data_IF_948477032340
#
_entry.id   IF_948477032340
#
_cell.length_a   1.000
_cell.length_b   1.000
_cell.length_c   1.000
_cell.angle_alpha   90.00
_cell.angle_beta   90.00
_cell.angle_gamma   90.00
#
_symmetry.space_group_name_H-M   'P 1'
#
loop_
_entity.id
_entity.type
_entity.pdbx_description
1 polymer ?
#
# COMPACT_ATOMS: atom_id res chain seq x y z
N UNK A 1 17.55 -8.98 4.99
CA UNK A 1 18.18 -8.07 4.86
C UNK A 1 16.75 -6.86 5.07
N UNK A 2 16.93 -5.49 5.33
CA UNK A 2 16.05 -4.54 5.67
C UNK A 2 15.59 -4.17 4.90
N UNK A 3 14.71 -4.16 4.60
CA UNK A 3 13.59 -3.36 3.18
C UNK A 3 13.24 -1.94 3.18
N UNK A 4 12.86 -1.50 4.76
CA UNK A 4 12.63 -0.53 5.03
C UNK A 4 13.12 -0.20 6.67
N UNK A 5 13.72 0.91 6.90
CA UNK A 5 13.92 1.66 8.05
C UNK A 5 13.85 2.91 8.45
N UNK A 6 12.93 3.22 9.22
CA UNK A 6 12.75 4.50 9.86
C UNK A 6 13.40 4.96 11.56
N UNK A 7 14.11 6.09 11.39
CA UNK A 7 14.26 6.03 12.96
C UNK A 7 14.63 8.07 13.21
N UNK A 8 13.95 8.14 14.02
CA UNK A 8 14.00 9.77 14.44
C UNK A 8 12.79 10.28 14.90
N UNK A 9 12.84 11.78 14.89
CA UNK A 9 11.88 12.51 15.71
C UNK A 9 10.11 12.55 15.24
N UNK A 10 9.97 12.46 13.88
CA UNK A 10 8.62 11.95 13.52
C UNK A 10 7.91 12.98 12.07
N UNK A 11 6.88 13.24 11.55
CA UNK A 11 6.50 14.16 10.77
C UNK A 11 5.70 14.73 11.05
N UNK A 12 6.20 15.62 10.79
CA UNK A 12 5.23 17.25 11.08
C UNK A 12 4.43 17.98 9.27
N UNK A 13 3.45 18.19 9.59
CA UNK A 13 2.27 18.89 8.33
C UNK A 13 2.21 20.26 9.05
N UNK A 14 2.96 20.97 8.22
CA UNK A 14 2.96 22.46 9.14
C UNK A 14 3.20 23.07 10.20
N UNK A 15 2.05 23.22 11.39
CA UNK A 15 2.11 23.17 12.84
C UNK A 15 1.91 22.22 13.24
N UNK A 16 1.45 21.26 12.99
CA UNK A 16 0.74 19.52 13.33
C UNK A 16 1.60 18.67 13.02
N UNK A 17 1.87 17.78 14.40
CA UNK A 17 2.50 16.45 14.57
C UNK A 17 1.59 15.56 14.27
N UNK A 18 2.20 14.87 12.93
CA UNK A 18 1.21 13.85 12.59
C UNK A 18 1.84 12.39 13.60
N UNK A 19 3.13 12.19 13.40
CA UNK A 19 3.90 10.84 13.98
C UNK A 19 4.88 12.03 14.84
N UNK A 20 4.66 10.93 15.55
CA UNK A 20 5.74 11.24 16.91
C UNK A 20 7.02 10.75 17.00
N UNK A 21 8.25 10.31 17.24
CA UNK A 21 9.13 9.69 17.48
C UNK A 21 9.49 8.56 17.45
N UNK A 22 9.12 7.88 16.23
CA UNK A 22 9.11 6.12 16.20
C UNK A 22 10.88 5.99 15.24
N UNK A 23 11.10 4.39 16.05
CA UNK A 23 12.01 3.45 14.95
C UNK A 23 11.04 2.28 14.41
N UNK A 24 11.31 1.81 13.49
CA UNK A 24 10.56 0.79 12.82
C UNK A 24 11.70 0.22 11.50
N UNK A 25 11.62 -1.55 11.95
CA UNK A 25 12.52 -2.10 10.59
C UNK A 25 11.22 -3.36 10.25
N UNK A 26 11.66 -3.20 9.15
CA UNK A 26 10.86 -4.22 8.25
C UNK A 26 11.21 -4.93 7.71
N UNK A 27 11.53 -6.14 7.14
CA UNK A 27 13.05 -6.94 6.47
C UNK A 27 12.36 -7.28 4.96
N UNK A 28 12.67 -7.16 4.16
CA UNK A 28 12.70 -8.14 3.04
C UNK A 28 11.78 -9.35 2.78
N UNK A 29 10.56 -9.19 2.47
CA UNK A 29 9.90 -10.33 1.59
C UNK A 29 8.40 -10.14 3.48
N UNK A 30 8.33 -9.49 4.28
CA UNK A 30 7.92 -9.38 5.36
C UNK A 30 6.61 -8.98 4.59
N UNK A 31 5.13 -9.08 5.19
CA UNK A 31 3.84 -9.03 4.97
C UNK A 31 3.37 -8.29 6.76
N UNK A 32 2.87 -7.07 6.27
CA UNK A 32 3.01 -6.19 7.72
C UNK A 32 1.82 -5.60 7.71
N UNK A 33 0.80 -5.78 8.43
CA UNK A 33 -0.45 -5.02 8.71
C UNK A 33 -0.46 -3.86 9.81
N UNK A 34 -1.13 -2.70 9.37
CA UNK A 34 -0.84 -1.41 10.18
C UNK A 34 -2.30 -0.69 10.59
N UNK A 35 -2.34 -1.21 11.61
CA UNK A 35 -3.91 -1.35 12.16
C UNK A 35 -4.23 0.35 13.54
N UNK A 36 -5.39 0.91 13.81
CA UNK A 36 -5.55 1.57 14.31
C UNK A 36 -6.62 2.92 14.09
N UNK A 37 -6.72 3.69 14.91
CA UNK A 37 -8.10 4.47 14.59
C UNK A 37 -7.84 5.31 13.71
N UNK A 38 -9.07 6.30 13.27
CA UNK A 38 -9.24 7.37 12.20
C UNK A 38 -8.42 8.13 12.47
N UNK A 39 -7.47 9.22 11.44
CA UNK A 39 -6.70 10.43 11.85
C UNK A 39 -4.74 9.53 12.75
N UNK A 40 -5.13 7.88 12.76
CA UNK A 40 -3.68 7.68 13.63
C UNK A 40 -2.73 7.85 12.96
N UNK A 41 -2.83 8.47 11.87
CA UNK A 41 -1.15 8.46 10.62
C UNK A 41 -1.08 7.61 9.91
N UNK A 42 -1.82 6.12 9.90
CA UNK A 42 -1.70 5.57 9.08
C UNK A 42 -1.50 5.80 7.50
N UNK A 43 -1.90 6.61 6.98
CA UNK A 43 -1.67 6.84 5.62
C UNK A 43 -0.28 8.02 5.50
N UNK A 44 -0.38 8.82 6.09
CA UNK A 44 0.83 9.42 6.57
C UNK A 44 2.14 8.85 6.94
N UNK A 45 2.29 7.71 7.14
CA UNK A 45 3.39 6.65 7.32
C UNK A 45 3.70 5.98 6.47
N UNK A 46 2.25 5.19 4.87
CA UNK A 46 2.73 4.65 3.78
C UNK A 46 3.10 5.96 3.22
N UNK A 47 2.76 6.73 3.42
CA UNK A 47 3.12 7.88 2.24
C UNK A 47 4.64 8.66 2.25
N UNK A 48 5.06 8.06 3.67
CA UNK A 48 6.64 8.56 3.97
C UNK A 48 7.47 7.64 3.61
N UNK A 49 7.26 6.48 3.86
CA UNK A 49 7.83 5.14 3.67
C UNK A 49 7.90 5.18 2.07
N UNK A 50 6.97 5.52 0.74
CA UNK A 50 6.66 6.06 -0.36
C UNK A 50 6.91 7.00 -1.15
N UNK A 51 7.92 7.62 -0.02
CA UNK A 51 9.14 8.73 -0.39
C UNK A 51 7.99 10.04 -0.96
N UNK A 52 6.63 10.02 -0.96
CA UNK A 52 5.79 11.23 -0.74
C UNK A 52 6.33 12.48 0.39
N UNK A 53 5.94 11.65 1.32
CA UNK A 53 6.15 12.86 2.52
C UNK A 53 7.85 12.95 2.88
N UNK A 54 8.47 13.94 2.95
CA UNK A 54 9.77 14.38 4.21
C UNK A 54 9.67 14.28 4.89
N UNK A 55 10.13 13.23 5.79
CA UNK A 55 9.92 14.04 7.39
C UNK A 55 11.06 14.19 8.69
N UNK A 56 11.33 14.65 9.76
CA UNK A 56 12.50 14.90 10.23
C UNK A 56 13.02 13.07 11.10
N UNK A 57 12.75 12.23 9.86
CA UNK A 57 13.20 10.89 9.85
C UNK A 57 14.09 10.49 9.13
N UNK A 58 15.02 9.51 9.44
CA UNK A 58 15.67 9.06 9.15
C UNK A 58 15.03 7.86 8.21
N UNK A 59 14.85 7.60 6.80
CA UNK A 59 14.17 6.32 6.04
C UNK A 59 15.49 5.87 5.39
N UNK A 60 15.57 4.80 5.75
CA UNK A 60 16.21 4.01 4.49
C UNK A 60 15.45 2.94 3.88
N UNK A 61 15.37 2.90 3.09
CA UNK A 61 15.09 1.83 1.55
C UNK A 61 15.71 0.66 1.32
N UNK A 62 16.12 -0.52 1.88
CA UNK A 62 17.07 -0.98 1.48
C UNK A 62 18.63 -0.72 1.51
N UNK A 63 18.72 0.00 2.43
CA UNK A 63 20.04 0.57 2.65
C UNK A 63 20.39 1.74 2.46
N UNK A 64 19.45 2.32 1.37
CA UNK A 64 19.81 3.53 0.92
C UNK A 64 18.88 4.86 1.47
N UNK A 65 19.19 5.76 1.44
CA UNK A 65 18.72 6.92 2.15
C UNK A 65 18.10 7.67 0.69
N UNK A 66 16.76 7.73 0.38
CA UNK A 66 16.08 7.94 -1.13
C UNK A 66 16.30 9.60 -1.19
N UNK A 67 16.21 10.46 0.33
CA UNK A 67 16.52 11.79 -0.11
C UNK A 67 18.25 12.37 -0.28
N UNK A 68 19.04 11.43 -0.49
CA UNK A 68 20.85 11.80 -0.71
C UNK A 68 20.80 11.11 -2.09
N UNK A 69 19.84 10.81 -2.55
CA UNK A 69 19.89 10.03 -3.93
C UNK A 69 20.03 11.39 -4.53
N UNK A 70 20.70 10.75 -6.10
CA UNK A 70 20.68 11.88 -7.18
C UNK A 70 18.86 11.71 -7.79
N UNK A 71 18.50 12.56 -8.37
CA UNK A 71 17.22 12.12 -9.47
C UNK A 71 17.32 11.24 -10.03
N UNK A 72 17.88 10.55 -11.04
CA UNK A 72 17.62 9.33 -11.34
C UNK A 72 17.86 8.14 -10.31
N UNK A 73 18.92 8.22 -9.96
CA UNK A 73 18.69 7.09 -8.74
C UNK A 73 17.61 6.69 -7.46
N UNK A 74 17.14 8.16 -7.10
CA UNK A 74 15.78 8.10 -6.62
C UNK A 74 14.86 8.00 -7.48
N UNK A 75 14.43 8.20 -8.71
CA UNK A 75 13.04 7.42 -9.69
C UNK A 75 13.52 6.33 -9.80
N UNK A 76 14.32 5.49 -10.26
CA UNK A 76 15.05 4.15 -9.72
C UNK A 76 14.34 3.46 -8.71
N UNK A 77 14.90 4.19 -7.54
CA UNK A 77 14.39 3.25 -5.95
C UNK A 77 12.75 3.30 -6.20
N UNK A 78 11.99 4.63 -6.77
CA UNK A 78 10.59 4.86 -6.88
C UNK A 78 9.76 3.75 -7.36
N UNK A 79 10.50 3.41 -8.72
CA UNK A 79 10.18 2.34 -9.93
C UNK A 79 10.28 0.91 -8.90
N UNK A 80 10.74 0.95 -8.23
CA UNK A 80 10.40 -0.14 -7.02
C UNK A 80 9.37 -0.60 -5.83
N UNK A 81 8.73 0.58 -5.65
CA UNK A 81 7.73 1.11 -4.95
C UNK A 81 6.43 1.56 -5.80
N UNK A 82 5.52 0.31 -5.12
CA UNK A 82 4.19 0.25 -5.88
C UNK A 82 3.14 0.48 -5.18
N UNK A 83 2.11 1.67 -5.07
CA UNK A 83 1.62 1.96 -3.80
C UNK A 83 0.19 2.03 -4.12
N UNK A 84 -0.68 0.94 -3.53
CA UNK A 84 -2.55 1.57 -3.70
C UNK A 84 -3.14 2.16 -2.92
N UNK A 85 -3.54 3.07 -3.43
CA UNK A 85 -4.31 4.15 -2.40
C UNK A 85 -5.54 3.43 -2.33
N UNK A 86 -6.10 4.07 -1.33
CA UNK A 86 -7.57 3.80 -0.73
C UNK A 86 -8.59 4.71 -2.03
N UNK A 87 -8.19 5.94 -2.79
CA UNK A 87 -8.85 6.08 -3.69
C UNK A 87 -7.53 6.30 -4.58
N UNK A 88 -7.32 5.24 -5.80
CA UNK A 88 -6.12 5.59 -6.63
C UNK A 88 -6.35 6.84 -7.81
N UNK A 89 -5.55 7.39 -7.98
CA UNK A 89 -5.26 9.02 -8.87
C UNK A 89 -5.55 8.63 -10.24
N UNK A 90 -6.44 8.15 -10.47
CA UNK A 90 -6.81 7.51 -12.12
C UNK A 90 -8.04 8.41 -12.68
N UNK A 91 -6.87 9.20 -14.02
CA UNK A 91 -7.47 10.06 -14.52
C UNK A 91 -9.20 9.50 -15.43
N UNK A 92 -10.06 9.82 -14.83
CA UNK A 92 -11.65 9.53 -15.58
C UNK A 92 -11.66 9.18 -17.28
N UNK A 93 -11.24 9.51 -17.48
CA UNK A 93 -11.24 9.57 -19.23
C UNK A 93 -10.32 8.74 -19.44
N UNK A 94 -9.59 8.22 -18.78
CA UNK A 94 -7.55 7.06 -18.86
C UNK A 94 -9.14 5.64 -19.33
N UNK A 95 -8.79 5.19 -20.44
CA UNK A 95 -9.14 3.73 -20.39
C UNK A 95 -8.56 2.75 -19.32
N UNK A 96 -9.40 1.31 -18.74
CA UNK A 96 -8.81 1.05 -17.52
C UNK A 96 -7.21 0.06 -18.11
N UNK A 97 -7.27 -0.46 -18.84
CA UNK A 97 -6.27 -1.08 -19.59
C UNK A 97 -4.37 -0.29 -19.73
N UNK A 98 -4.98 1.45 -20.46
CA UNK A 98 -3.62 2.06 -20.08
C UNK A 98 -3.69 2.37 -18.54
N UNK A 99 -4.64 2.65 -17.36
CA UNK A 99 -4.20 2.67 -16.16
C UNK A 99 -3.41 1.70 -15.44
N UNK A 100 -3.56 0.38 -15.68
CA UNK A 100 -2.77 -1.21 -15.06
C UNK A 100 -1.48 -0.66 -16.04
N UNK A 101 -1.24 -0.85 -17.43
CA UNK A 101 -0.10 -0.60 -18.30
C UNK A 101 0.69 0.32 -17.36
N UNK A 102 0.55 1.51 -17.05
CA UNK A 102 0.84 2.33 -16.33
C UNK A 102 1.60 2.27 -15.29
N UNK A 103 2.09 1.19 -14.60
CA UNK A 103 2.04 0.99 -13.24
C UNK A 103 3.54 0.23 -14.02
N UNK A 104 4.46 -0.04 -15.25
CA UNK A 104 5.65 -0.26 -15.28
C UNK A 104 6.21 0.96 -15.71
N UNK A 105 5.31 2.01 -16.16
CA UNK A 105 6.03 3.03 -17.07
C UNK A 105 7.73 3.64 -16.14
N UNK A 106 7.53 3.60 -14.72
CA UNK A 106 8.77 3.62 -13.96
C UNK A 106 10.14 2.76 -14.36
N UNK A 107 9.96 1.60 -14.71
CA UNK A 107 10.32 0.56 -14.74
C UNK A 107 11.01 0.52 -16.60
N UNK A 108 10.08 1.38 -17.87
CA UNK A 108 10.42 1.31 -18.58
C UNK A 108 11.84 1.77 -19.18
N UNK A 109 12.40 2.18 -20.60
CA UNK A 109 13.08 2.96 -21.10
C UNK A 109 12.02 4.06 -21.63
N UNK A 110 12.31 5.46 -21.91
CA UNK A 110 11.50 6.15 -22.60
C UNK A 110 10.98 6.19 -23.67
N UNK A 111 11.71 5.49 -24.48
CA UNK A 111 10.82 5.22 -25.86
C UNK A 111 10.18 4.08 -25.80
N UNK A 112 10.44 3.20 -24.97
CA UNK A 112 9.09 2.20 -24.39
C UNK A 112 8.11 3.06 -23.93
N UNK A 113 8.14 3.65 -22.89
CA UNK A 113 7.07 4.48 -22.28
C UNK A 113 5.78 5.26 -23.25
N UNK A 114 7.09 5.80 -23.72
CA UNK A 114 6.05 6.69 -25.14
C UNK A 114 5.53 6.00 -26.44
N UNK A 115 5.94 4.63 -26.60
CA UNK A 115 5.49 3.62 -27.52
C UNK A 115 4.44 2.97 -27.02
N UNK A 116 4.35 3.03 -25.72
CA UNK A 116 3.20 2.59 -24.95
C UNK A 116 1.77 3.26 -24.54
N UNK A 117 2.14 4.43 -25.36
CA UNK A 117 0.91 5.34 -25.16
C UNK A 117 0.38 5.22 -26.78
N UNK A 118 1.05 5.46 -27.91
CA UNK A 118 0.24 5.13 -28.83
C UNK A 118 -0.05 3.97 -29.28
N UNK A 119 0.79 2.63 -28.73
CA UNK A 119 0.88 1.49 -28.79
C UNK A 119 0.82 0.43 -27.42
N UNK A 120 -0.46 -0.31 -26.93
CA UNK A 120 -0.17 -0.92 -25.48
C UNK A 120 0.70 -2.28 -25.93
N UNK A 121 2.05 -1.88 -25.47
CA UNK A 121 3.26 -2.75 -24.80
C UNK A 121 3.08 -4.20 -24.85
N UNK A 122 2.20 -4.21 -23.31
CA UNK A 122 1.98 -5.78 -22.63
C UNK A 122 0.31 -5.89 -22.72
N UNK A 123 -0.92 -5.90 -23.01
CA UNK A 123 -2.24 -6.07 -23.00
C UNK A 123 -2.16 -6.96 -22.02
N UNK A 124 -1.67 -8.10 -22.81
CA UNK A 124 -2.58 -9.41 -21.75
C UNK A 124 -1.66 -9.80 -20.39
N UNK A 125 -0.20 -9.29 -19.70
CA UNK A 125 -0.14 -8.77 -18.80
C UNK A 125 -1.04 -8.10 -17.94
N UNK A 126 -1.48 -6.91 -18.52
CA UNK A 126 -2.38 -6.43 -17.98
C UNK A 126 -4.01 -7.08 -17.52
N UNK A 127 -4.18 -7.44 -18.69
CA UNK A 127 -5.62 -8.15 -18.77
C UNK A 127 -5.55 -9.52 -17.56
N UNK A 128 -4.37 -10.27 -17.48
CA UNK A 128 -4.53 -10.99 -16.82
C UNK A 128 -4.53 -10.45 -15.35
N UNK A 129 -3.86 -9.35 -14.70
CA UNK A 129 -3.96 -8.82 -13.72
C UNK A 129 -5.58 -8.29 -13.27
N UNK A 130 -5.90 -7.90 -14.15
CA UNK A 130 -7.69 -7.37 -14.34
C UNK A 130 -8.51 -8.43 -14.12
N UNK A 131 -8.41 -9.61 -14.60
CA UNK A 131 -9.06 -10.92 -14.61
C UNK A 131 -8.53 -11.30 -13.30
N UNK A 132 -7.87 -11.35 -12.55
CA UNK A 132 -7.43 -12.08 -11.06
C UNK A 132 -8.17 -11.45 -10.30
N UNK A 133 -8.08 -9.61 -10.33
CA UNK A 133 -9.75 -8.84 -9.85
C UNK A 133 -10.90 -9.41 -10.19
N UNK A 134 -11.34 -10.17 -10.82
CA UNK A 134 -12.70 -10.47 -11.29
C UNK A 134 -13.43 -8.84 -12.20
N UNK A 135 -12.21 -8.46 -13.29
CA UNK A 135 -12.50 -6.92 -14.35
C UNK A 135 -11.99 -7.61 -15.42
N UNK A 136 -12.13 -8.50 -16.26
CA UNK A 136 -11.77 -9.23 -16.86
C UNK A 136 -13.09 -8.68 -18.56
N UNK A 137 -13.42 -7.91 -18.37
CA UNK A 137 -14.77 -7.71 -18.99
C UNK A 137 -14.55 -5.84 -19.14
N UNK A 138 -13.96 -5.49 -18.36
CA UNK A 138 -13.81 -3.97 -18.05
C UNK A 138 -12.16 -3.21 -18.55
N UNK A 139 -11.89 -3.90 -19.55
CA UNK A 139 -10.00 -3.24 -19.66
C UNK A 139 -10.25 -2.46 -20.93
N UNK A 140 -11.47 -2.18 -21.65
CA UNK A 140 -11.59 -1.09 -22.74
C UNK A 140 -12.51 0.21 -22.27
N UNK A 141 -13.20 -0.36 -21.04
CA UNK A 141 -13.96 0.82 -20.59
C UNK A 141 -13.16 2.02 -19.79
N UNK A 142 -13.74 3.61 -19.51
CA UNK A 142 -12.79 4.51 -19.00
C UNK A 142 -12.82 4.23 -17.61
N UNK A 143 -11.37 4.79 -16.84
CA UNK A 143 -11.92 4.80 -15.15
C UNK A 143 -13.16 5.36 -14.92
N UNK A 144 -13.62 6.16 -15.28
CA UNK A 144 -14.49 7.21 -14.80
C UNK A 144 -16.09 6.50 -15.22
N UNK A 145 -16.27 5.58 -15.57
CA UNK A 145 -17.33 4.75 -16.05
C UNK A 145 -17.33 3.71 -14.96
N UNK A 146 -16.12 3.55 -14.01
CA UNK A 146 -16.39 1.86 -12.87
C UNK A 146 -16.86 2.65 -11.53
N UNK A 147 -17.64 1.71 -11.05
CA UNK A 147 -17.70 2.27 -9.69
C UNK A 147 -16.03 1.96 -8.97
N UNK A 148 -16.39 2.83 -7.44
CA UNK A 148 -15.75 3.23 -6.59
C UNK A 148 -15.05 2.02 -6.30
N UNK A 149 -15.34 0.49 -6.25
CA UNK A 149 -14.70 -0.76 -5.69
C UNK A 149 -14.10 -1.64 -7.31
N UNK A 150 -14.68 -1.03 -8.08
CA UNK A 150 -14.36 -1.48 -9.23
C UNK A 150 -13.15 -0.50 -9.65
N UNK A 151 -12.79 0.53 -9.12
CA UNK A 151 -11.69 1.41 -9.95
C UNK A 151 -10.56 0.89 -8.65
N UNK A 152 -10.83 0.54 -7.10
CA UNK A 152 -10.01 0.72 -6.08
C UNK A 152 -9.63 -0.51 -6.97
N UNK A 153 -10.10 -2.00 -7.33
CA UNK A 153 -9.01 -3.15 -7.84
C UNK A 153 -8.55 -2.95 -9.00
N UNK A 154 -8.69 -2.02 -9.74
CA UNK A 154 -7.96 -1.33 -11.23
C UNK A 154 -6.75 -0.69 -10.26
N UNK A 155 -6.80 -0.24 -9.05
CA UNK A 155 -5.38 0.85 -8.55
C UNK A 155 -4.46 -0.46 -8.10
N UNK A 156 -5.36 -1.75 -7.30
CA UNK A 156 -4.21 -3.06 -7.15
C UNK A 156 -3.84 -4.15 -8.53
N UNK A 157 -4.89 -3.89 -9.26
CA UNK A 157 -4.33 -4.94 -10.64
C UNK A 157 -2.21 -3.76 -11.16
N UNK A 158 -2.72 -2.62 -11.17
CA UNK A 158 -2.01 -1.47 -11.26
C UNK A 158 -0.71 -1.91 -10.65
N UNK A 159 -0.50 -2.16 -9.38
CA UNK A 159 0.27 -2.44 -8.40
C UNK A 159 0.99 -4.15 -8.88
N UNK A 160 -0.15 -5.03 -8.97
CA UNK A 160 -0.17 -6.37 -9.06
C UNK A 160 0.49 -6.39 -10.79
N UNK A 161 0.46 -5.77 -11.65
CA UNK A 161 1.35 -5.34 -13.21
C UNK A 161 2.75 -4.80 -12.91
N UNK A 162 3.04 -4.23 -11.86
CA UNK A 162 4.17 -2.83 -11.68
C UNK A 162 5.08 -4.10 -11.13
N UNK A 163 4.78 -5.00 -10.23
CA UNK A 163 5.33 -6.23 -9.61
C UNK A 163 6.67 -6.00 -9.07
N UNK A 164 6.49 -4.81 -7.92
CA UNK A 164 7.21 -3.98 -7.00
C UNK A 164 7.92 -4.81 -6.28
N UNK A 165 9.43 -4.39 -5.37
CA UNK A 165 9.87 -5.00 -4.36
C UNK A 165 9.15 -4.35 -3.18
N UNK A 166 8.64 -3.53 -3.14
CA UNK A 166 7.66 -2.98 -2.16
C UNK A 166 6.67 -2.22 -2.33
N UNK A 167 5.59 -3.07 -1.71
CA UNK A 167 3.75 -2.95 -1.69
C UNK A 167 3.42 -2.13 -0.81
N UNK A 168 3.27 -1.24 -1.18
CA UNK A 168 2.34 -0.06 -0.02
C UNK A 168 0.53 -0.45 -0.38
N UNK A 169 0.03 -0.05 0.58
CA UNK A 169 -1.38 -0.87 0.24
C UNK A 169 -2.10 0.59 1.51
N UNK A 170 -2.79 1.47 1.23
CA UNK A 170 -3.18 2.02 2.11
C UNK A 170 -5.05 1.95 1.88
N UNK A 171 -5.51 1.40 2.67
CA UNK A 171 -6.31 0.93 2.90
C UNK A 171 -7.01 0.25 1.38
N UNK A 172 -6.71 -0.55 1.19
CA UNK A 172 -6.77 -1.10 -0.05
C UNK A 172 -7.87 -1.93 -0.28
N UNK A 173 -9.06 -2.30 0.63
CA UNK A 173 -10.26 -3.14 0.13
C UNK A 173 -11.20 -2.40 1.04
N UNK A 174 -11.51 -1.18 1.58
CA UNK A 174 -12.32 -0.26 2.17
C UNK A 174 -13.68 0.28 1.29
N UNK A 175 -13.75 0.06 0.16
CA UNK A 175 -14.55 0.30 -1.09
C UNK A 175 -15.37 -1.22 -1.73
N UNK A 176 -14.99 -1.80 -0.88
CA UNK A 176 -15.26 -3.68 -1.25
C UNK A 176 -16.06 -4.65 -0.37
N UNK A 177 -17.18 -5.00 -1.19
CA UNK A 177 -17.70 -6.18 0.12
C UNK A 177 -16.45 -6.94 0.60
N UNK A 178 -16.86 -7.91 1.58
CA UNK A 178 -16.22 -8.40 2.18
C UNK A 178 -15.60 -9.79 1.79
N UNK A 179 -16.07 -10.39 0.19
CA UNK A 179 -15.69 -11.23 -0.51
C UNK A 179 -14.68 -10.64 -1.39
N UNK A 180 -15.08 -9.45 -2.01
CA UNK A 180 -14.05 -9.43 -2.62
C UNK A 180 -13.11 -8.46 -2.11
N UNK A 181 -13.23 -8.16 -0.91
CA UNK A 181 -12.00 -7.63 0.05
C UNK A 181 -10.88 -8.68 0.40
N UNK A 182 -11.79 -9.43 0.98
CA UNK A 182 -10.67 -10.49 0.83
C UNK A 182 -10.01 -11.36 -0.33
N UNK A 183 -10.51 -11.77 -1.38
CA UNK A 183 -9.91 -12.04 -2.84
C UNK A 183 -8.98 -10.88 -3.43
N UNK A 184 -9.06 -9.53 -3.26
CA UNK A 184 -8.32 -8.39 -2.91
C UNK A 184 -7.14 -8.73 -2.28
N UNK A 185 -7.13 -9.14 -1.16
CA UNK A 185 -6.55 -8.96 -0.27
C UNK A 185 -5.38 -9.93 -0.31
N UNK A 186 -5.89 -11.44 -0.97
CA UNK A 186 -4.81 -12.46 -1.31
C UNK A 186 -4.26 -12.43 -2.32
N UNK A 187 -5.18 -11.96 -3.14
CA UNK A 187 -3.62 -11.43 -4.38
C UNK A 187 -2.82 -10.44 -4.12
N UNK A 188 -2.70 -9.57 -3.07
CA UNK A 188 -1.24 -8.65 -2.75
C UNK A 188 -0.38 -9.99 -2.15
N UNK A 189 -1.13 -10.83 -1.09
CA UNK A 189 -0.42 -10.99 -0.27
C UNK A 189 0.62 -12.39 -1.21
N UNK A 190 -0.22 -13.24 -2.01
CA UNK A 190 0.07 -14.23 -2.74
C UNK A 190 1.41 -13.85 -3.58
N UNK A 191 0.76 -11.78 -4.55
CA UNK A 191 2.04 -11.73 -5.07
C UNK A 191 3.07 -11.40 -4.81
N UNK A 192 3.08 -10.64 -3.08
CA UNK A 192 4.39 -10.76 -2.36
C UNK A 192 4.85 -11.87 -1.37
N UNK A 193 4.63 -13.47 -1.59
CA UNK A 193 4.84 -14.56 -1.26
C UNK A 193 6.07 -15.01 -2.38
N UNK A 194 5.07 -14.94 -3.60
CA UNK A 194 5.55 -15.33 -4.64
C UNK A 194 6.49 -14.91 -5.38
N UNK A 195 7.30 -13.94 -4.93
CA UNK A 195 8.04 -12.42 -5.50
C UNK A 195 8.89 -12.81 -4.38
N UNK A 196 8.96 -12.34 -3.04
CA UNK A 196 9.35 -12.20 -2.35
C UNK A 196 9.50 -10.84 -1.78
N UNK A 197 8.85 -10.19 -2.53
CA UNK A 197 8.11 -8.85 -2.23
C UNK A 197 7.61 -8.45 -1.03
N UNK A 198 8.20 -7.41 -0.37
CA UNK A 198 7.53 -6.62 0.82
C UNK A 198 6.35 -6.05 0.54
N UNK A 199 5.02 -6.16 1.95
CA UNK A 199 3.58 -5.96 1.70
C UNK A 199 3.59 -4.59 2.78
N UNK A 200 3.05 -3.49 3.02
CA UNK A 200 2.80 -3.28 4.06
C UNK A 200 1.27 -2.40 3.69
N UNK A 201 0.80 -2.82 4.24
CA UNK A 201 -0.84 -2.33 4.08
C UNK A 201 -1.73 -1.92 5.78
N UNK A 202 -2.20 -0.62 5.60
CA UNK A 202 -3.22 -0.35 6.61
C UNK A 202 -4.75 -0.66 6.45
N UNK A 203 -5.17 -1.42 7.34
CA UNK A 203 -6.02 -2.09 7.45
C UNK A 203 -7.55 -1.32 8.65
N UNK A 204 -8.82 -1.07 8.25
CA UNK A 204 -9.59 -0.93 9.36
C UNK A 204 -10.08 -2.00 9.79
N UNK A 205 -10.35 -2.83 9.05
CA UNK A 205 -11.12 -4.48 9.65
C UNK A 205 -10.01 -5.02 10.16
N UNK A 206 -9.97 -5.03 11.66
CA UNK A 206 -8.65 -6.06 12.69
C UNK A 206 -8.68 -7.40 12.07
N UNK A 207 -10.02 -7.79 11.94
CA UNK A 207 -9.93 -9.19 12.25
C UNK A 207 -9.51 -9.19 10.56
N UNK A 208 -9.30 -9.35 9.50
CA UNK A 208 -9.09 -9.42 8.22
C UNK A 208 -7.53 -9.13 8.35
N UNK A 209 -7.12 -8.02 9.33
CA UNK A 209 -5.27 -7.65 9.52
C UNK A 209 -5.07 -9.11 10.47
N UNK A 210 -5.70 -9.55 11.53
CA UNK A 210 -5.18 -10.82 12.08
C UNK A 210 -4.84 -12.08 11.19
N UNK A 211 -6.54 -12.24 10.81
CA UNK A 211 -6.23 -13.70 10.23
C UNK A 211 -5.28 -13.34 9.04
N UNK A 212 -4.59 -12.64 8.04
CA UNK A 212 -4.01 -12.78 7.12
C UNK A 212 -2.93 -11.89 7.25
N UNK A 213 -2.10 -11.44 7.70
CA UNK A 213 -0.85 -10.84 8.51
C UNK A 213 0.14 -11.56 9.45
N UNK A 214 1.33 -11.62 9.46
CA UNK A 214 1.97 -12.42 10.81
C UNK A 214 2.29 -11.09 10.87
N UNK A 215 2.10 -10.67 10.87
CA UNK A 215 3.06 -9.05 11.82
C UNK A 215 2.21 -7.86 11.66
N UNK A 216 1.38 -7.51 13.26
CA UNK A 216 0.62 -6.21 13.33
C UNK A 216 1.39 -5.23 13.68
N UNK A 217 1.56 -3.80 13.42
CA UNK A 217 1.46 -2.28 14.07
C UNK A 217 0.31 -2.29 14.60
N UNK A 218 0.34 -1.53 15.49
CA UNK A 218 -0.80 -0.80 16.42
C UNK A 218 -0.45 0.45 16.21
N UNK A 219 -0.94 1.77 15.76
CA UNK A 219 -0.71 3.27 15.54
C UNK A 219 -1.82 4.01 15.85
N UNK A 220 -1.53 5.04 17.08
CA UNK A 220 -2.49 5.60 17.76
C UNK A 220 -2.08 7.07 17.60
N UNK A 221 -2.49 7.84 17.59
CA UNK A 221 -1.72 9.46 17.64
C UNK A 221 -0.89 9.69 17.25
N UNK A 222 -0.38 9.41 16.09
CA UNK A 222 1.11 9.27 15.53
C UNK A 222 2.20 8.58 16.28
N UNK A 223 1.83 7.36 17.34
CA UNK A 223 2.55 6.35 17.81
C UNK A 223 2.40 5.18 17.92
N UNK A 224 3.70 4.61 17.63
CA UNK A 224 3.59 3.22 17.76
C UNK A 224 3.13 2.60 19.24
N UNK A 225 1.81 1.75 19.45
CA UNK A 225 1.33 1.16 20.29
C UNK A 225 1.67 0.07 20.68
N UNK A 226 2.42 -0.80 19.80
CA UNK A 226 2.81 -2.08 19.90
C UNK A 226 3.44 -2.20 18.22
N UNK A 227 3.82 -3.52 18.13
CA UNK A 227 4.76 -4.20 16.93
C UNK A 227 4.96 -5.54 17.18
N UNK A 228 3.73 -6.58 16.79
CA UNK A 228 4.35 -8.01 17.21
C UNK A 228 3.62 -8.77 16.11
N UNK A 229 3.90 -10.24 16.47
CA UNK A 229 3.12 -11.00 15.87
C UNK A 229 1.61 -11.64 16.15
N UNK A 230 0.81 -11.06 14.66
CA UNK A 230 -0.33 -11.25 15.30
C UNK A 230 -1.26 -12.46 16.14
N UNK A 231 -0.21 -13.27 16.46
CA UNK A 231 -0.88 -14.44 17.47
C UNK A 231 -0.41 -14.01 18.98
N UNK A 232 0.20 -12.71 18.92
CA UNK A 232 0.51 -11.56 20.77
C UNK A 232 -0.61 -10.84 20.74
N UNK A 233 -1.29 -10.73 20.06
CA UNK A 233 -2.27 -9.52 20.06
C UNK A 233 -3.57 -10.24 20.94
N UNK A 234 -3.75 -9.26 22.28
CA UNK A 234 -4.56 -9.62 22.91
C UNK A 234 -5.81 -8.33 22.76
N UNK A 235 -6.81 -9.20 23.22
CA UNK A 235 -8.14 -7.84 23.33
C UNK A 235 -7.39 -6.61 24.26
N UNK A 236 -7.31 -6.95 25.32
CA UNK A 236 -6.70 -5.95 25.99
C UNK A 236 -6.13 -4.62 25.10
N UNK A 237 -4.95 -5.33 24.70
CA UNK A 237 -4.27 -4.81 23.47
C UNK A 237 -5.07 -3.46 22.50
N UNK A 238 -6.00 -4.00 21.77
CA UNK A 238 -6.93 -3.60 20.95
C UNK A 238 -7.69 -2.25 21.25
N UNK A 239 -8.25 -2.43 22.57
CA UNK A 239 -9.21 -2.14 23.43
C UNK A 239 -8.26 -0.98 23.60
N UNK A 240 -7.08 -1.13 23.98
CA UNK A 240 -6.08 0.38 24.26
C UNK A 240 -6.08 0.91 23.27
N UNK A 241 -5.59 0.26 22.01
CA UNK A 241 -5.39 1.26 20.83
C UNK A 241 -6.30 1.81 20.22
N UNK A 242 -8.14 1.62 20.04
CA UNK A 242 -9.24 2.18 19.90
C UNK A 242 -9.98 2.76 20.94
N UNK A 243 -9.30 2.74 22.32
CA UNK A 243 -9.75 3.62 23.35
C UNK A 243 -10.21 5.28 23.34
N UNK A 244 -11.79 5.60 23.20
CA UNK A 244 -12.21 6.64 22.92
C UNK A 244 -12.92 6.93 21.28
N UNK A 245 -12.66 5.63 20.68
CA UNK A 245 -13.92 5.58 19.24
C UNK A 245 -14.57 4.62 20.34
N UNK A 246 -15.94 5.35 19.28
CA UNK A 246 -17.08 5.00 20.03
C UNK A 246 -18.09 3.77 19.02
N UNK A 247 -17.27 3.41 18.07
CA UNK A 247 -17.60 2.46 16.99
C UNK A 247 -17.29 0.94 18.04
N UNK A 248 -17.98 0.05 17.97
CA UNK A 248 -18.19 -1.46 19.00
C UNK A 248 -17.05 -2.23 18.34
N UNK A 249 -15.78 -2.59 19.33
CA UNK A 249 -15.07 -3.48 18.99
C UNK A 249 -15.74 -4.66 18.51
N UNK A 250 -15.83 -5.25 17.48
CA UNK A 250 -16.21 -6.74 17.57
C UNK A 250 -16.25 -8.02 18.40
N UNK A 251 -16.96 -8.62 18.66
CA UNK A 251 -16.95 -9.86 19.75
C UNK A 251 -16.38 -10.63 19.16
N UNK A 252 -15.04 -10.47 19.36
CA UNK A 252 -14.15 -11.65 19.59
C UNK A 252 -14.76 -12.68 20.19
N UNK A 253 -15.47 -14.02 20.29
CA UNK A 253 -16.11 -14.92 20.68
C UNK A 253 -15.38 -16.21 20.55
#
# INVERSE_FOLDING_TARGET
MIAVALDGTGLRLGESRILHPLRLQIEAGECVAIIGPSGAGKTSLLRLIGTELRGELALSLWGEDPWLLSTRARQRLRSRIGMVWQQPPLPASQPVLTAVLAGRLGQWSLGRALLSLLRPCDPEGARTELARLGLADKWQQRCGELSGGQLQRVGIARVLYQQPDLMLADEPVSALDPVLAQSSLDALLAQARARGSTLIASLHAVELALERFPRIIGLREGRVQFDCPATAITPAMLAELYAGEQEALPCIG
#
